data_IF_921784781662
#
_entry.id   IF_921784781662
#
_cell.length_a   1.000
_cell.length_b   1.000
_cell.length_c   1.000
_cell.angle_alpha   90.00
_cell.angle_beta   90.00
_cell.angle_gamma   90.00
#
_symmetry.space_group_name_H-M   'P 1'
#
loop_
_entity.id
_entity.type
_entity.pdbx_description
1 polymer ?
2 polymer ?
3 non-polymer ?
4 non-polymer ?
5 non-polymer ?
6 non-polymer ?
7 non-polymer ?
8 water ?
#
# COMPACT_ATOMS: atom_id res chain seq x y z
N UNK A 2 0.54 -21.84 -27.51
CA UNK A 2 -0.02 -22.10 -26.20
C UNK A 2 1.00 -21.71 -25.13
N UNK A 3 0.57 -20.94 -24.14
CA UNK A 3 1.49 -20.48 -23.11
C UNK A 3 2.06 -21.67 -22.33
N UNK A 4 3.38 -21.64 -22.11
CA UNK A 4 4.07 -22.68 -21.34
C UNK A 4 4.52 -22.10 -20.00
N UNK A 5 4.05 -22.67 -18.91
CA UNK A 5 4.37 -22.15 -17.58
C UNK A 5 5.84 -22.43 -17.23
N UNK A 6 6.41 -21.66 -16.31
CA UNK A 6 7.82 -21.83 -15.96
C UNK A 6 8.17 -23.25 -15.55
N UNK A 7 9.40 -23.64 -15.87
CA UNK A 7 9.97 -24.92 -15.50
C UNK A 7 10.90 -24.82 -14.30
N UNK A 8 11.03 -23.65 -13.70
CA UNK A 8 11.97 -23.48 -12.61
C UNK A 8 11.71 -24.47 -11.50
N UNK A 9 12.77 -24.91 -10.80
CA UNK A 9 12.63 -26.02 -9.85
C UNK A 9 11.69 -25.74 -8.70
N UNK A 10 11.60 -24.50 -8.23
CA UNK A 10 10.75 -24.16 -7.10
C UNK A 10 9.43 -23.53 -7.54
N UNK A 11 9.19 -23.38 -8.85
CA UNK A 11 7.92 -22.82 -9.28
C UNK A 11 6.73 -23.61 -8.75
N UNK A 12 6.78 -24.95 -8.68
CA UNK A 12 5.64 -25.69 -8.13
C UNK A 12 5.31 -25.35 -6.68
N UNK A 13 6.25 -24.77 -5.93
CA UNK A 13 6.04 -24.35 -4.56
C UNK A 13 5.48 -22.93 -4.46
N UNK A 14 5.33 -22.23 -5.58
CA UNK A 14 4.81 -20.86 -5.58
C UNK A 14 3.28 -20.90 -5.69
N UNK A 15 2.68 -21.38 -4.59
CA UNK A 15 1.26 -21.66 -4.53
C UNK A 15 0.41 -20.42 -4.77
N UNK A 16 0.96 -19.25 -4.47
CA UNK A 16 0.25 -17.97 -4.54
C UNK A 16 0.18 -17.41 -5.95
N UNK A 17 0.95 -17.96 -6.88
CA UNK A 17 0.96 -17.46 -8.25
C UNK A 17 -0.11 -18.10 -9.10
N UNK A 18 -0.32 -19.41 -8.92
CA UNK A 18 -1.33 -20.10 -9.70
C UNK A 18 -1.68 -21.39 -8.97
N UNK A 19 -2.87 -21.90 -9.26
CA UNK A 19 -3.30 -23.16 -8.74
C UNK A 19 -4.70 -23.49 -9.20
N UNK A 20 -5.04 -24.77 -9.07
CA UNK A 20 -6.41 -25.20 -9.34
C UNK A 20 -7.33 -24.86 -8.18
N UNK A 21 -6.78 -24.51 -7.01
CA UNK A 21 -7.57 -24.34 -5.80
C UNK A 21 -8.30 -23.01 -5.73
N UNK A 22 -7.88 -22.01 -6.49
CA UNK A 22 -8.37 -20.61 -6.51
C UNK A 22 -7.75 -19.78 -5.37
N UNK A 23 -6.93 -20.37 -4.51
CA UNK A 23 -6.20 -19.59 -3.51
C UNK A 23 -4.91 -19.08 -4.14
N UNK A 24 -5.05 -18.13 -5.08
CA UNK A 24 -3.87 -17.56 -5.71
C UNK A 24 -4.19 -16.17 -6.25
N UNK A 25 -3.15 -15.51 -6.77
CA UNK A 25 -3.22 -14.16 -7.28
C UNK A 25 -3.51 -14.09 -8.78
N UNK A 26 -3.83 -15.23 -9.40
CA UNK A 26 -4.25 -15.28 -10.80
C UNK A 26 -3.20 -14.67 -11.72
N UNK A 27 -1.94 -15.00 -11.46
CA UNK A 27 -0.84 -14.42 -12.22
C UNK A 27 -0.64 -15.17 -13.53
N UNK A 28 -0.81 -16.49 -13.52
CA UNK A 28 -0.65 -17.25 -14.75
C UNK A 28 -1.60 -16.78 -15.84
N UNK A 29 -2.81 -16.36 -15.49
CA UNK A 29 -3.73 -15.83 -16.48
C UNK A 29 -3.17 -14.59 -17.17
N UNK A 30 -2.47 -13.73 -16.42
CA UNK A 30 -1.85 -12.56 -17.05
C UNK A 30 -0.70 -12.98 -17.97
N UNK A 31 0.12 -13.91 -17.51
CA UNK A 31 1.20 -14.43 -18.34
C UNK A 31 0.66 -14.99 -19.65
N UNK A 32 -0.45 -15.75 -19.57
CA UNK A 32 -1.03 -16.35 -20.76
C UNK A 32 -1.59 -15.30 -21.73
N UNK A 33 -2.00 -14.13 -21.21
CA UNK A 33 -2.42 -13.02 -22.05
C UNK A 33 -1.23 -12.31 -22.71
N UNK A 34 0.00 -12.71 -22.38
CA UNK A 34 1.20 -12.14 -22.97
C UNK A 34 1.95 -11.14 -22.14
N UNK A 35 1.60 -10.96 -20.88
CA UNK A 35 2.20 -9.94 -20.03
C UNK A 35 3.08 -10.60 -18.99
N UNK A 36 4.40 -10.35 -19.09
CA UNK A 36 5.38 -10.88 -18.14
C UNK A 36 6.27 -9.77 -17.59
N UNK A 37 5.98 -8.50 -17.93
CA UNK A 37 6.72 -7.38 -17.38
C UNK A 37 7.70 -6.74 -18.34
N UNK A 38 7.78 -7.21 -19.58
CA UNK A 38 8.77 -6.67 -20.51
C UNK A 38 8.63 -5.16 -20.62
N UNK A 39 9.76 -4.47 -20.44
CA UNK A 39 9.81 -3.03 -20.60
C UNK A 39 9.47 -2.22 -19.38
N UNK A 40 9.10 -2.85 -18.27
CA UNK A 40 8.76 -2.15 -17.03
C UNK A 40 9.95 -2.24 -16.09
N UNK A 41 10.14 -1.17 -15.31
CA UNK A 41 11.27 -1.03 -14.41
C UNK A 41 10.74 -0.88 -12.99
N UNK A 42 11.17 -1.76 -12.09
CA UNK A 42 10.78 -1.73 -10.69
C UNK A 42 12.03 -1.55 -9.85
N UNK A 43 11.95 -0.74 -8.80
CA UNK A 43 13.06 -0.58 -7.88
C UNK A 43 12.64 -0.92 -6.46
N UNK A 44 13.47 -1.72 -5.79
CA UNK A 44 13.27 -2.12 -4.39
C UNK A 44 14.05 -1.15 -3.51
N UNK A 45 13.34 -0.35 -2.71
CA UNK A 45 13.99 0.57 -1.78
C UNK A 45 14.15 -0.18 -0.47
N UNK A 46 15.40 -0.55 -0.12
CA UNK A 46 15.57 -1.46 1.00
C UNK A 46 17.02 -1.46 1.45
N UNK A 47 17.56 -2.62 1.83
CA UNK A 47 18.92 -2.69 2.35
C UNK A 47 19.93 -3.14 1.30
N UNK A 48 19.55 -3.12 0.02
CA UNK A 48 20.44 -3.48 -1.06
C UNK A 48 19.87 -4.63 -1.89
N UNK A 49 20.57 -4.90 -3.00
CA UNK A 49 20.16 -5.97 -3.91
C UNK A 49 21.40 -6.69 -4.41
N UNK A 50 21.39 -8.01 -4.34
CA UNK A 50 22.50 -8.84 -4.84
C UNK A 50 22.38 -8.89 -6.36
N UNK A 51 23.02 -7.92 -7.03
CA UNK A 51 22.82 -7.75 -8.46
C UNK A 51 23.37 -8.91 -9.28
N UNK A 52 24.30 -9.68 -8.72
CA UNK A 52 24.89 -10.85 -9.37
C UNK A 52 24.19 -12.15 -9.00
N UNK A 53 23.06 -12.09 -8.32
CA UNK A 53 22.34 -13.30 -7.94
C UNK A 53 21.96 -14.08 -9.20
N UNK A 54 22.17 -15.40 -9.22
CA UNK A 54 21.85 -16.16 -10.44
C UNK A 54 20.41 -16.03 -10.91
N UNK A 55 19.47 -15.66 -10.03
CA UNK A 55 18.11 -15.45 -10.46
C UNK A 55 17.72 -13.98 -10.59
N UNK A 56 18.65 -13.05 -10.38
CA UNK A 56 18.37 -11.63 -10.63
C UNK A 56 19.23 -11.02 -11.74
N UNK A 57 20.41 -11.57 -12.01
CA UNK A 57 21.36 -10.89 -12.89
C UNK A 57 20.76 -10.62 -14.25
N UNK A 58 19.96 -11.56 -14.77
CA UNK A 58 19.41 -11.41 -16.11
C UNK A 58 18.45 -10.27 -16.25
N UNK A 59 17.85 -9.83 -15.16
CA UNK A 59 16.89 -8.72 -15.17
C UNK A 59 17.44 -7.47 -14.49
N UNK A 60 18.64 -7.51 -13.95
CA UNK A 60 19.12 -6.39 -13.14
C UNK A 60 19.31 -5.15 -14.00
N UNK A 61 18.96 -4.01 -13.42
CA UNK A 61 19.00 -2.72 -14.11
C UNK A 61 19.77 -1.72 -13.27
N UNK A 62 21.00 -1.40 -13.65
CA UNK A 62 21.75 -0.35 -12.91
C UNK A 62 21.05 0.99 -12.89
N UNK A 63 20.26 1.30 -13.92
CA UNK A 63 19.53 2.56 -13.95
C UNK A 63 18.41 2.66 -12.95
N UNK A 64 18.02 1.53 -12.36
CA UNK A 64 17.00 1.49 -11.32
C UNK A 64 17.61 1.37 -9.93
N UNK A 65 18.90 1.61 -9.80
CA UNK A 65 19.61 1.28 -8.58
C UNK A 65 20.54 2.40 -8.16
N UNK A 66 20.81 2.46 -6.86
CA UNK A 66 21.75 3.42 -6.29
C UNK A 66 22.01 3.00 -4.85
N UNK A 67 23.13 3.47 -4.31
CA UNK A 67 23.49 3.24 -2.90
C UNK A 67 23.48 4.59 -2.21
N UNK A 68 22.38 4.89 -1.54
CA UNK A 68 22.24 6.15 -0.84
C UNK A 68 22.99 6.11 0.48
N UNK A 69 23.12 4.93 1.10
CA UNK A 69 23.81 4.87 2.37
C UNK A 69 25.29 5.22 2.24
N UNK A 70 25.96 4.73 1.19
CA UNK A 70 27.39 4.97 0.98
C UNK A 70 27.65 5.95 -0.16
N UNK A 71 26.60 6.46 -0.81
CA UNK A 71 26.72 7.46 -1.87
C UNK A 71 27.59 6.94 -3.02
N UNK A 72 27.11 5.87 -3.65
CA UNK A 72 27.74 5.33 -4.84
C UNK A 72 26.68 4.59 -5.65
N UNK A 73 27.01 4.15 -6.86
CA UNK A 73 25.98 3.60 -7.74
C UNK A 73 25.64 2.15 -7.46
N UNK A 74 26.43 1.47 -6.65
CA UNK A 74 26.39 0.02 -6.54
C UNK A 74 25.60 -0.38 -5.30
N UNK A 75 24.39 -0.96 -5.47
CA UNK A 75 23.54 -1.26 -4.30
C UNK A 75 23.81 -2.60 -3.65
N UNK A 76 24.97 -3.18 -3.92
CA UNK A 76 25.29 -4.51 -3.40
C UNK A 76 25.14 -4.49 -1.87
N UNK A 77 24.53 -5.52 -1.29
CA UNK A 77 24.36 -5.53 0.16
C UNK A 77 25.70 -5.69 0.88
N UNK A 78 25.71 -5.20 2.11
CA UNK A 78 26.83 -5.40 3.04
C UNK A 78 26.69 -6.78 3.67
N UNK A 79 27.71 -7.62 3.49
CA UNK A 79 27.65 -9.00 3.96
C UNK A 79 28.11 -9.08 5.40
N UNK A 80 27.32 -9.77 6.22
CA UNK A 80 27.64 -10.00 7.63
C UNK A 80 27.25 -11.41 8.02
N UNK A 81 27.77 -11.86 9.18
CA UNK A 81 27.48 -13.20 9.66
C UNK A 81 25.99 -13.41 9.90
N UNK A 82 25.30 -12.40 10.39
CA UNK A 82 23.87 -12.48 10.69
C UNK A 82 23.01 -12.35 9.45
N UNK A 83 23.60 -12.06 8.29
CA UNK A 83 22.86 -11.88 7.04
C UNK A 83 21.73 -10.88 7.19
N UNK A 84 22.01 -9.78 7.90
CA UNK A 84 20.99 -8.77 8.16
C UNK A 84 20.45 -8.18 6.86
N UNK A 85 21.30 -8.03 5.85
CA UNK A 85 20.97 -7.27 4.65
C UNK A 85 20.49 -8.17 3.52
N UNK A 86 19.77 -9.23 3.87
CA UNK A 86 19.14 -10.15 2.92
C UNK A 86 17.77 -9.66 2.46
N UNK A 87 17.23 -8.65 3.12
CA UNK A 87 15.81 -8.32 3.00
C UNK A 87 15.47 -7.76 1.61
N UNK A 88 16.30 -6.86 1.09
CA UNK A 88 16.02 -6.30 -0.23
C UNK A 88 16.14 -7.33 -1.34
N UNK A 89 17.08 -8.26 -1.20
CA UNK A 89 17.22 -9.30 -2.23
C UNK A 89 16.00 -10.23 -2.24
N UNK A 90 15.49 -10.58 -1.06
CA UNK A 90 14.29 -11.38 -1.01
C UNK A 90 13.10 -10.65 -1.68
N UNK A 91 12.96 -9.33 -1.42
CA UNK A 91 11.87 -8.60 -2.05
C UNK A 91 12.04 -8.54 -3.56
N UNK A 92 13.28 -8.34 -4.04
CA UNK A 92 13.49 -8.20 -5.48
C UNK A 92 13.08 -9.46 -6.24
N UNK A 93 13.41 -10.64 -5.71
CA UNK A 93 13.09 -11.87 -6.42
C UNK A 93 11.61 -12.13 -6.54
N UNK A 94 10.83 -11.61 -5.61
CA UNK A 94 9.38 -11.75 -5.72
C UNK A 94 8.85 -11.00 -6.92
N UNK A 95 9.45 -9.84 -7.19
CA UNK A 95 9.01 -9.05 -8.34
C UNK A 95 9.49 -9.69 -9.63
N UNK A 96 10.79 -10.03 -9.69
CA UNK A 96 11.39 -10.20 -11.02
C UNK A 96 12.47 -11.26 -11.07
N UNK A 97 12.39 -12.29 -10.24
CA UNK A 97 13.29 -13.43 -10.43
C UNK A 97 13.12 -13.99 -11.85
N UNK A 98 14.26 -14.35 -12.47
CA UNK A 98 14.27 -14.82 -13.86
C UNK A 98 13.56 -16.16 -13.96
N UNK A 99 12.88 -16.37 -15.09
CA UNK A 99 12.14 -17.60 -15.32
C UNK A 99 12.89 -18.52 -16.27
N UNK A 100 12.57 -19.82 -16.17
CA UNK A 100 13.03 -20.85 -17.09
C UNK A 100 14.56 -20.88 -17.20
N UNK A 101 15.24 -20.76 -16.07
CA UNK A 101 16.70 -20.77 -16.03
C UNK A 101 17.22 -21.81 -15.05
N UNK A 102 16.36 -22.75 -14.63
CA UNK A 102 16.80 -23.80 -13.74
C UNK A 102 17.18 -23.37 -12.34
N UNK A 103 16.85 -22.14 -11.92
CA UNK A 103 17.24 -21.63 -10.61
C UNK A 103 15.98 -21.18 -9.86
N UNK A 104 15.86 -21.61 -8.60
CA UNK A 104 14.83 -21.13 -7.65
C UNK A 104 13.46 -21.06 -8.33
N UNK A 105 12.70 -19.97 -8.16
CA UNK A 105 11.37 -19.87 -8.76
C UNK A 105 11.32 -18.75 -9.79
N UNK A 106 10.23 -17.99 -9.83
CA UNK A 106 10.08 -16.92 -10.80
C UNK A 106 9.48 -15.70 -10.11
N UNK A 107 9.81 -14.53 -10.63
CA UNK A 107 9.09 -13.32 -10.23
C UNK A 107 7.70 -13.28 -10.82
N UNK A 108 6.85 -12.44 -10.21
CA UNK A 108 5.55 -12.18 -10.81
C UNK A 108 5.74 -11.59 -12.20
N UNK A 109 6.66 -10.64 -12.33
CA UNK A 109 6.98 -10.00 -13.60
C UNK A 109 8.39 -10.43 -14.01
N UNK A 110 8.50 -11.68 -14.43
CA UNK A 110 9.82 -12.30 -14.58
C UNK A 110 10.59 -11.80 -15.79
N UNK A 111 10.02 -10.94 -16.62
CA UNK A 111 10.75 -10.27 -17.69
C UNK A 111 10.88 -8.77 -17.47
N UNK A 112 10.50 -8.27 -16.32
CA UNK A 112 10.70 -6.86 -16.04
C UNK A 112 12.17 -6.61 -15.65
N UNK A 113 12.55 -5.34 -15.64
CA UNK A 113 13.86 -4.93 -15.16
C UNK A 113 13.76 -4.57 -13.68
N UNK A 114 14.76 -5.00 -12.91
CA UNK A 114 14.72 -4.89 -11.46
C UNK A 114 15.98 -4.21 -10.95
N UNK A 115 15.79 -3.20 -10.09
CA UNK A 115 16.88 -2.55 -9.41
C UNK A 115 16.62 -2.48 -7.91
N UNK A 116 17.64 -1.98 -7.21
CA UNK A 116 17.53 -1.76 -5.79
C UNK A 116 18.18 -0.49 -5.34
N UNK A 117 17.60 0.20 -4.36
CA UNK A 117 18.24 1.31 -3.71
C UNK A 117 18.66 0.85 -2.33
N UNK A 118 19.95 0.93 -2.05
CA UNK A 118 20.49 0.59 -0.74
C UNK A 118 20.35 1.83 0.11
N UNK A 119 19.34 1.84 0.99
CA UNK A 119 19.06 3.02 1.80
C UNK A 119 18.67 2.71 3.24
N UNK A 120 18.45 1.44 3.62
CA UNK A 120 18.13 1.14 5.02
C UNK A 120 19.36 0.79 5.87
N UNK A 121 20.51 0.57 5.26
CA UNK A 121 21.69 0.08 5.99
C UNK A 121 22.54 1.27 6.43
N UNK A 122 21.97 2.03 7.36
CA UNK A 122 22.59 3.25 7.83
C UNK A 122 21.53 4.09 8.50
N UNK A 123 21.90 5.32 8.82
CA UNK A 123 20.92 6.25 9.40
C UNK A 123 19.95 6.68 8.32
N UNK A 124 18.67 6.40 8.52
CA UNK A 124 17.65 6.64 7.51
C UNK A 124 17.04 8.00 7.82
N UNK A 125 17.66 9.04 7.29
CA UNK A 125 17.15 10.39 7.45
C UNK A 125 16.06 10.70 6.42
N UNK A 126 15.37 11.82 6.64
CA UNK A 126 14.45 12.36 5.65
C UNK A 126 15.12 12.51 4.30
N UNK A 127 16.35 13.04 4.27
CA UNK A 127 17.05 13.21 3.00
C UNK A 127 17.32 11.87 2.31
N UNK A 128 17.74 10.86 3.07
CA UNK A 128 17.95 9.52 2.52
C UNK A 128 16.67 9.01 1.87
N UNK A 129 15.54 9.13 2.58
CA UNK A 129 14.29 8.67 2.01
C UNK A 129 13.96 9.41 0.72
N UNK A 130 14.15 10.73 0.73
CA UNK A 130 13.79 11.56 -0.42
C UNK A 130 14.65 11.24 -1.63
N UNK A 131 15.95 10.98 -1.40
CA UNK A 131 16.84 10.66 -2.51
C UNK A 131 16.50 9.30 -3.10
N UNK A 132 15.90 8.42 -2.29
CA UNK A 132 15.51 7.09 -2.74
C UNK A 132 14.17 7.12 -3.49
N UNK A 133 13.16 7.73 -2.89
CA UNK A 133 11.86 7.88 -3.55
C UNK A 133 11.95 8.68 -4.84
N UNK A 134 12.91 9.60 -4.94
CA UNK A 134 13.06 10.42 -6.12
C UNK A 134 14.14 9.96 -7.09
N UNK A 135 14.59 8.73 -6.96
CA UNK A 135 15.65 8.24 -7.85
C UNK A 135 15.13 8.01 -9.27
N UNK A 136 15.82 8.61 -10.24
CA UNK A 136 15.62 8.39 -11.68
C UNK A 136 14.14 8.21 -12.02
N UNK A 137 13.30 9.21 -11.70
CA UNK A 137 11.84 9.03 -11.83
C UNK A 137 11.31 9.01 -13.24
N UNK A 138 12.13 9.29 -14.25
CA UNK A 138 11.71 9.09 -15.62
C UNK A 138 12.21 7.78 -16.19
N UNK A 139 12.89 6.97 -15.39
CA UNK A 139 13.29 5.62 -15.78
C UNK A 139 12.57 4.55 -14.97
N UNK A 140 12.56 4.68 -13.64
CA UNK A 140 11.87 3.73 -12.77
C UNK A 140 10.37 4.00 -12.86
N UNK A 141 9.58 2.95 -13.07
CA UNK A 141 8.13 3.11 -13.12
C UNK A 141 7.48 2.90 -11.75
N UNK A 142 7.97 1.92 -11.01
CA UNK A 142 7.35 1.41 -9.79
C UNK A 142 8.41 1.29 -8.71
N UNK A 143 8.09 1.81 -7.53
CA UNK A 143 8.95 1.75 -6.34
C UNK A 143 8.26 0.89 -5.31
N UNK A 144 8.99 -0.05 -4.71
CA UNK A 144 8.45 -0.97 -3.71
C UNK A 144 9.18 -0.74 -2.40
N UNK A 145 8.43 -0.54 -1.31
CA UNK A 145 9.01 -0.24 -0.01
C UNK A 145 8.41 -1.17 1.04
N UNK A 146 9.23 -2.12 1.52
CA UNK A 146 8.83 -3.02 2.59
C UNK A 146 9.53 -2.58 3.87
N UNK A 147 9.26 -1.35 4.29
CA UNK A 147 9.85 -0.77 5.50
C UNK A 147 8.97 0.40 5.91
N UNK A 148 9.22 0.92 7.09
CA UNK A 148 8.51 2.09 7.57
C UNK A 148 8.72 2.31 9.04
N UNK A 149 7.89 3.16 9.64
CA UNK A 149 8.03 3.47 11.06
C UNK A 149 7.88 2.23 11.93
N UNK A 150 8.45 2.31 13.12
CA UNK A 150 8.40 1.22 14.09
C UNK A 150 6.97 0.76 14.34
N UNK A 151 6.82 -0.56 14.45
CA UNK A 151 5.53 -1.21 14.67
C UNK A 151 5.32 -1.53 16.15
N UNK A 152 5.69 -0.61 17.04
CA UNK A 152 5.52 -0.88 18.45
C UNK A 152 4.11 -0.60 18.94
N UNK A 153 3.23 -0.08 18.08
CA UNK A 153 1.87 0.20 18.48
C UNK A 153 1.73 1.46 19.31
N UNK A 154 2.78 2.27 19.39
CA UNK A 154 2.67 3.58 20.03
C UNK A 154 3.18 4.74 19.18
N UNK A 155 3.81 4.46 18.05
CA UNK A 155 4.41 5.47 17.21
C UNK A 155 3.37 6.08 16.27
N UNK A 156 3.46 7.40 16.09
CA UNK A 156 2.76 8.11 15.01
C UNK A 156 3.85 8.85 14.23
N UNK A 157 4.06 8.46 12.98
CA UNK A 157 5.23 8.94 12.23
C UNK A 157 4.94 8.79 10.76
N UNK A 158 5.38 9.77 9.97
CA UNK A 158 5.16 9.79 8.55
C UNK A 158 6.32 10.50 7.85
N UNK A 159 6.23 10.63 6.53
CA UNK A 159 7.30 11.33 5.80
C UNK A 159 7.47 12.77 6.29
N UNK A 160 8.71 13.14 6.52
CA UNK A 160 9.08 14.53 6.77
C UNK A 160 9.11 15.29 5.45
N UNK A 161 9.60 16.53 5.47
CA UNK A 161 9.34 17.45 4.37
C UNK A 161 9.97 16.98 3.05
N UNK A 162 11.24 16.55 3.08
CA UNK A 162 11.88 16.15 1.82
C UNK A 162 11.19 14.92 1.24
N UNK A 163 10.86 13.94 2.07
CA UNK A 163 10.21 12.72 1.59
C UNK A 163 8.82 13.02 1.05
N UNK A 164 8.06 13.87 1.72
CA UNK A 164 6.75 14.24 1.19
C UNK A 164 6.87 15.00 -0.14
N UNK A 165 7.85 15.90 -0.24
CA UNK A 165 8.13 16.55 -1.51
C UNK A 165 8.48 15.54 -2.58
N UNK A 166 9.19 14.46 -2.22
CA UNK A 166 9.51 13.44 -3.20
C UNK A 166 8.26 12.75 -3.68
N UNK A 167 7.33 12.44 -2.77
CA UNK A 167 6.06 11.85 -3.18
C UNK A 167 5.33 12.78 -4.17
N UNK A 168 5.26 14.07 -3.85
CA UNK A 168 4.47 14.97 -4.70
C UNK A 168 5.15 15.14 -6.05
N UNK A 169 6.48 15.31 -6.06
CA UNK A 169 7.20 15.38 -7.32
C UNK A 169 7.03 14.10 -8.13
N UNK A 170 7.03 12.96 -7.45
CA UNK A 170 6.92 11.69 -8.14
C UNK A 170 5.58 11.53 -8.83
N UNK A 171 4.50 11.79 -8.10
CA UNK A 171 3.19 11.55 -8.72
C UNK A 171 2.85 12.62 -9.74
N UNK A 172 3.47 13.80 -9.64
CA UNK A 172 3.13 14.91 -10.53
C UNK A 172 3.97 14.90 -11.81
N UNK A 173 5.30 14.83 -11.68
CA UNK A 173 6.20 14.85 -12.83
C UNK A 173 6.84 13.52 -13.18
N UNK A 174 6.85 12.54 -12.26
CA UNK A 174 7.44 11.25 -12.57
C UNK A 174 6.74 10.53 -13.71
N UNK A 175 7.47 9.58 -14.31
CA UNK A 175 6.96 8.75 -15.40
C UNK A 175 6.32 9.61 -16.49
N UNK A 176 7.03 10.66 -16.88
CA UNK A 176 6.54 11.48 -17.97
C UNK A 176 5.30 12.27 -17.65
N UNK A 177 5.06 12.53 -16.38
CA UNK A 177 3.88 13.22 -15.92
C UNK A 177 2.72 12.33 -15.59
N UNK A 178 2.84 11.03 -15.82
CA UNK A 178 1.81 10.07 -15.44
C UNK A 178 1.86 9.75 -13.95
N UNK A 179 3.03 9.89 -13.34
CA UNK A 179 3.22 9.72 -11.90
C UNK A 179 3.87 8.42 -11.49
N UNK A 180 4.92 8.54 -10.68
CA UNK A 180 5.55 7.38 -10.06
C UNK A 180 4.52 6.55 -9.31
N UNK A 181 4.67 5.22 -9.38
CA UNK A 181 3.85 4.28 -8.62
C UNK A 181 4.63 3.87 -7.37
N UNK A 182 4.08 4.19 -6.19
CA UNK A 182 4.69 3.83 -4.92
C UNK A 182 3.87 2.75 -4.23
N UNK A 183 4.48 1.57 -4.03
CA UNK A 183 3.83 0.43 -3.39
C UNK A 183 4.44 0.25 -2.01
N UNK A 184 3.58 0.13 -0.99
CA UNK A 184 4.02 0.12 0.41
C UNK A 184 3.48 -1.11 1.14
N UNK A 185 4.30 -1.70 2.00
CA UNK A 185 3.85 -2.77 2.90
C UNK A 185 3.14 -2.16 4.10
N UNK A 186 1.94 -2.65 4.42
CA UNK A 186 1.14 -1.95 5.43
C UNK A 186 1.63 -2.13 6.86
N UNK A 187 2.45 -3.12 7.18
CA UNK A 187 3.13 -3.17 8.47
C UNK A 187 3.06 -4.55 9.13
N UNK A 188 3.92 -4.71 10.13
CA UNK A 188 4.01 -5.95 10.89
C UNK A 188 3.57 -5.82 12.35
N UNK A 189 2.79 -4.79 12.68
CA UNK A 189 2.44 -4.51 14.06
C UNK A 189 1.22 -5.20 14.61
N UNK A 190 0.77 -6.28 13.98
CA UNK A 190 -0.44 -6.94 14.44
C UNK A 190 -0.40 -7.36 15.90
N UNK A 191 0.72 -7.90 16.35
CA UNK A 191 0.77 -8.41 17.71
C UNK A 191 0.70 -7.27 18.73
N UNK A 192 1.17 -6.09 18.35
CA UNK A 192 1.08 -4.89 19.17
C UNK A 192 -0.23 -4.13 18.99
N UNK A 193 -1.18 -4.70 18.25
CA UNK A 193 -2.44 -4.00 17.91
C UNK A 193 -2.19 -2.62 17.30
N UNK A 194 -1.18 -2.54 16.44
CA UNK A 194 -0.86 -1.30 15.75
C UNK A 194 -1.93 -0.99 14.72
N UNK A 195 -1.99 0.29 14.33
CA UNK A 195 -2.88 0.75 13.26
C UNK A 195 -2.04 1.31 12.12
N UNK A 196 -2.29 0.84 10.90
CA UNK A 196 -1.52 1.37 9.78
C UNK A 196 -1.96 2.77 9.36
N UNK A 197 -2.98 3.35 10.01
CA UNK A 197 -3.24 4.77 9.78
C UNK A 197 -2.32 5.69 10.58
N UNK A 198 -1.58 5.15 11.55
CA UNK A 198 -0.59 5.89 12.33
C UNK A 198 0.79 5.89 11.67
N UNK A 199 0.85 5.46 10.42
CA UNK A 199 2.04 5.35 9.59
C UNK A 199 1.73 6.22 8.39
N UNK A 200 2.46 7.35 8.26
CA UNK A 200 2.12 8.28 7.19
C UNK A 200 2.51 7.82 5.81
N UNK A 201 3.36 6.80 5.71
CA UNK A 201 3.71 6.25 4.39
C UNK A 201 2.58 5.40 3.83
N UNK A 202 2.05 4.49 4.66
CA UNK A 202 0.92 3.67 4.24
C UNK A 202 -0.33 4.50 4.11
N UNK A 203 -0.54 5.45 5.03
CA UNK A 203 -1.70 6.31 5.09
C UNK A 203 -1.72 7.38 3.99
N UNK A 204 -0.61 7.56 3.26
CA UNK A 204 -0.56 8.51 2.16
C UNK A 204 -1.46 8.12 1.00
N UNK A 205 -2.08 9.13 0.37
CA UNK A 205 -2.85 8.82 -0.83
C UNK A 205 -1.92 8.41 -2.00
N UNK A 206 -0.63 8.76 -1.91
CA UNK A 206 0.29 8.55 -3.03
C UNK A 206 0.86 7.15 -3.06
N UNK A 207 0.56 6.33 -2.06
CA UNK A 207 1.05 4.96 -1.99
C UNK A 207 -0.13 4.00 -2.06
N UNK A 208 0.11 2.85 -2.68
CA UNK A 208 -0.82 1.72 -2.66
C UNK A 208 -0.36 0.85 -1.49
N UNK A 209 -1.09 0.93 -0.38
CA UNK A 209 -0.73 0.21 0.83
C UNK A 209 -1.34 -1.18 0.78
N UNK A 210 -0.49 -2.20 0.94
CA UNK A 210 -0.85 -3.58 0.65
C UNK A 210 -0.73 -4.40 1.92
N UNK A 211 -1.80 -5.11 2.26
CA UNK A 211 -1.84 -5.99 3.42
C UNK A 211 -1.69 -7.44 2.95
N UNK A 212 -1.79 -8.36 3.91
CA UNK A 212 -1.45 -9.76 3.70
C UNK A 212 -2.59 -10.68 4.07
N UNK A 213 -2.61 -11.86 3.44
CA UNK A 213 -3.50 -12.94 3.81
C UNK A 213 -2.69 -14.23 3.89
N UNK A 214 -3.07 -15.12 4.82
CA UNK A 214 -2.41 -16.41 4.93
C UNK A 214 -2.93 -17.37 3.83
N UNK A 215 -2.22 -18.49 3.64
CA UNK A 215 -2.63 -19.45 2.61
C UNK A 215 -4.07 -19.90 2.76
N UNK A 216 -4.51 -20.14 3.99
CA UNK A 216 -5.87 -20.61 4.21
C UNK A 216 -6.88 -19.45 4.25
N UNK A 217 -6.45 -18.23 3.90
CA UNK A 217 -7.36 -17.12 3.77
C UNK A 217 -7.67 -16.37 5.05
N UNK A 218 -6.73 -16.34 6.00
CA UNK A 218 -6.96 -15.67 7.26
C UNK A 218 -6.07 -14.45 7.43
N UNK A 219 -6.41 -13.65 8.44
CA UNK A 219 -5.67 -12.44 8.79
C UNK A 219 -4.44 -12.86 9.57
N UNK A 220 -3.24 -12.69 9.02
CA UNK A 220 -2.04 -13.16 9.72
C UNK A 220 -1.84 -12.47 11.06
N UNK A 221 -1.10 -13.16 11.93
CA UNK A 221 -0.78 -12.59 13.23
C UNK A 221 -0.17 -11.19 13.15
N UNK A 222 0.63 -10.92 12.09
CA UNK A 222 1.37 -9.66 12.01
C UNK A 222 0.56 -8.53 11.40
N UNK A 223 -0.61 -8.82 10.87
CA UNK A 223 -1.37 -7.83 10.10
C UNK A 223 -1.85 -6.65 10.94
N UNK A 224 -1.75 -5.45 10.36
CA UNK A 224 -2.36 -4.26 10.94
C UNK A 224 -3.61 -3.91 10.16
N UNK A 225 -4.68 -3.61 10.90
CA UNK A 225 -5.92 -3.16 10.27
C UNK A 225 -5.94 -1.64 10.25
N UNK A 226 -6.47 -1.06 9.16
CA UNK A 226 -6.70 0.39 9.11
C UNK A 226 -7.46 0.70 7.82
N UNK A 227 -8.01 1.92 7.77
CA UNK A 227 -8.83 2.30 6.62
C UNK A 227 -8.02 2.73 5.41
N UNK A 228 -6.73 3.00 5.55
CA UNK A 228 -5.92 3.44 4.41
C UNK A 228 -5.47 2.30 3.51
N UNK A 229 -5.51 1.05 3.97
CA UNK A 229 -5.10 -0.07 3.14
C UNK A 229 -5.97 -0.16 1.90
N UNK A 230 -5.34 -0.50 0.77
CA UNK A 230 -6.08 -0.57 -0.49
C UNK A 230 -6.41 -2.00 -0.93
N UNK A 231 -5.49 -2.94 -0.75
CA UNK A 231 -5.70 -4.30 -1.23
C UNK A 231 -4.70 -5.21 -0.53
N UNK A 232 -4.70 -6.49 -0.95
CA UNK A 232 -4.02 -7.57 -0.24
C UNK A 232 -3.30 -8.49 -1.22
N UNK A 233 -2.16 -9.02 -0.79
CA UNK A 233 -1.56 -10.17 -1.47
C UNK A 233 -1.23 -11.23 -0.44
N UNK A 234 -1.03 -12.45 -0.91
CA UNK A 234 -0.70 -13.53 0.02
C UNK A 234 0.69 -13.33 0.63
N UNK A 235 0.83 -13.79 1.87
CA UNK A 235 2.13 -13.92 2.50
C UNK A 235 2.06 -15.10 3.48
N UNK A 236 2.89 -15.09 4.52
CA UNK A 236 3.00 -16.18 5.45
C UNK A 236 1.90 -16.13 6.52
N UNK A 237 1.79 -17.24 7.25
CA UNK A 237 0.84 -17.41 8.32
C UNK A 237 1.40 -18.32 9.39
N UNK A 238 0.69 -19.39 9.72
CA UNK A 238 1.14 -20.33 10.73
C UNK A 238 2.07 -21.35 10.07
N UNK A 239 2.58 -22.28 10.87
CA UNK A 239 3.62 -23.18 10.37
C UNK A 239 3.05 -24.34 9.57
N UNK A 240 1.72 -24.44 9.45
CA UNK A 240 1.12 -25.39 8.54
C UNK A 240 0.83 -24.76 7.18
N UNK A 241 0.95 -23.45 7.07
CA UNK A 241 0.68 -22.70 5.85
C UNK A 241 2.00 -22.40 5.14
N UNK A 242 1.96 -22.48 3.81
CA UNK A 242 3.17 -22.27 3.02
C UNK A 242 3.57 -20.79 3.05
N UNK A 243 4.78 -20.52 2.58
CA UNK A 243 5.35 -19.18 2.64
C UNK A 243 5.79 -18.77 1.24
N UNK A 244 6.62 -17.73 1.17
CA UNK A 244 6.96 -17.12 -0.11
C UNK A 244 8.36 -17.56 -0.56
N UNK A 245 8.46 -17.89 -1.85
CA UNK A 245 9.68 -18.44 -2.46
C UNK A 245 10.41 -17.33 -3.20
N UNK A 246 11.67 -17.09 -2.87
CA UNK A 246 12.36 -16.00 -3.55
C UNK A 246 13.88 -16.16 -3.46
N UNK A 247 14.56 -15.20 -4.08
CA UNK A 247 16.01 -15.11 -4.07
C UNK A 247 16.52 -14.67 -2.71
N UNK A 248 17.57 -15.34 -2.23
CA UNK A 248 18.13 -15.04 -0.92
C UNK A 248 19.59 -14.60 -1.06
N UNK A 249 20.08 -13.95 -0.01
CA UNK A 249 21.46 -13.49 0.03
C UNK A 249 22.42 -14.65 -0.18
N UNK A 250 23.60 -14.34 -0.72
CA UNK A 250 24.65 -15.34 -0.98
C UNK A 250 24.23 -16.33 -2.07
N UNK A 251 23.42 -15.84 -3.03
CA UNK A 251 23.07 -16.55 -4.25
C UNK A 251 22.28 -17.81 -3.96
N UNK A 252 21.47 -17.75 -2.91
CA UNK A 252 20.65 -18.86 -2.46
C UNK A 252 19.19 -18.63 -2.81
N UNK A 253 18.41 -19.68 -2.56
CA UNK A 253 16.97 -19.68 -2.76
C UNK A 253 16.31 -19.97 -1.42
N UNK A 254 15.29 -19.20 -1.06
CA UNK A 254 14.56 -19.43 0.17
C UNK A 254 13.09 -19.70 -0.13
N UNK A 255 12.51 -20.58 0.67
CA UNK A 255 11.07 -20.83 0.62
C UNK A 255 10.38 -20.31 1.86
N UNK A 256 11.03 -19.42 2.60
CA UNK A 256 10.50 -18.98 3.89
C UNK A 256 10.60 -17.47 4.06
N UNK A 257 10.32 -16.70 3.01
CA UNK A 257 10.13 -15.26 3.13
C UNK A 257 8.73 -15.01 3.69
N UNK A 258 8.60 -14.02 4.58
CA UNK A 258 7.41 -13.93 5.42
C UNK A 258 7.00 -12.49 5.65
N UNK A 259 5.82 -12.34 6.26
CA UNK A 259 5.37 -11.06 6.82
C UNK A 259 4.91 -10.05 5.80
N UNK A 260 4.69 -8.83 6.31
CA UNK A 260 4.25 -7.77 5.44
C UNK A 260 5.25 -7.51 4.31
N UNK A 261 6.52 -7.78 4.58
CA UNK A 261 7.56 -7.49 3.60
C UNK A 261 7.34 -8.19 2.27
N UNK A 262 6.72 -9.38 2.27
CA UNK A 262 6.53 -10.14 1.04
C UNK A 262 5.33 -9.68 0.22
N UNK A 263 4.37 -9.02 0.86
CA UNK A 263 3.15 -8.66 0.12
C UNK A 263 3.35 -7.51 -0.83
N UNK A 264 4.07 -6.46 -0.42
CA UNK A 264 4.25 -5.32 -1.32
C UNK A 264 4.97 -5.70 -2.61
N UNK A 265 6.07 -6.48 -2.59
CA UNK A 265 6.72 -6.86 -3.85
C UNK A 265 5.82 -7.64 -4.80
N UNK A 266 4.98 -8.53 -4.27
CA UNK A 266 4.06 -9.25 -5.14
C UNK A 266 3.09 -8.29 -5.81
N UNK A 267 2.60 -7.30 -5.05
CA UNK A 267 1.74 -6.28 -5.63
C UNK A 267 2.49 -5.46 -6.67
N UNK A 268 3.73 -5.08 -6.37
CA UNK A 268 4.53 -4.34 -7.34
C UNK A 268 4.69 -5.13 -8.63
N UNK A 269 4.90 -6.45 -8.51
CA UNK A 269 4.97 -7.28 -9.70
C UNK A 269 3.68 -7.29 -10.51
N UNK A 270 2.54 -7.42 -9.82
CA UNK A 270 1.26 -7.40 -10.52
C UNK A 270 1.03 -6.05 -11.21
N UNK A 271 1.39 -4.96 -10.53
CA UNK A 271 1.28 -3.64 -11.13
C UNK A 271 2.20 -3.50 -12.33
N UNK A 272 3.37 -4.11 -12.29
CA UNK A 272 4.24 -4.08 -13.47
C UNK A 272 3.58 -4.77 -14.67
N UNK A 273 2.93 -5.93 -14.45
CA UNK A 273 2.23 -6.59 -15.54
C UNK A 273 1.12 -5.69 -16.08
N UNK A 274 0.43 -4.99 -15.19
CA UNK A 274 -0.67 -4.12 -15.58
C UNK A 274 -0.16 -2.95 -16.40
N UNK A 275 0.97 -2.36 -15.97
CA UNK A 275 1.57 -1.27 -16.74
C UNK A 275 2.02 -1.73 -18.12
N UNK A 276 2.53 -2.96 -18.23
CA UNK A 276 2.88 -3.46 -19.56
C UNK A 276 1.63 -3.48 -20.45
N UNK A 277 0.49 -3.84 -19.86
CA UNK A 277 -0.76 -3.91 -20.63
C UNK A 277 -1.25 -2.52 -21.05
N UNK A 278 -0.84 -1.46 -20.36
CA UNK A 278 -1.24 -0.11 -20.75
C UNK A 278 -0.24 0.87 -20.11
N UNK A 279 0.74 1.28 -20.89
CA UNK A 279 1.79 2.13 -20.36
C UNK A 279 1.33 3.54 -20.08
N UNK A 280 0.12 3.92 -20.52
CA UNK A 280 -0.39 5.27 -20.31
C UNK A 280 -1.16 5.44 -19.02
N UNK A 281 -1.21 4.42 -18.16
CA UNK A 281 -1.97 4.52 -16.92
C UNK A 281 -1.31 5.51 -15.97
N UNK A 282 -2.09 6.40 -15.38
CA UNK A 282 -1.58 7.31 -14.37
C UNK A 282 -1.52 6.63 -13.00
N UNK A 283 -0.90 7.33 -12.05
CA UNK A 283 -0.82 6.80 -10.69
C UNK A 283 -2.21 6.60 -10.10
N UNK A 284 -3.14 7.50 -10.43
CA UNK A 284 -4.51 7.33 -9.95
C UNK A 284 -5.24 6.23 -10.73
N UNK A 285 -5.04 6.16 -12.05
CA UNK A 285 -5.64 5.05 -12.81
C UNK A 285 -5.32 3.72 -12.12
N UNK A 286 -4.06 3.55 -11.69
CA UNK A 286 -3.66 2.26 -11.14
C UNK A 286 -4.43 1.94 -9.86
N UNK A 287 -4.69 2.96 -9.04
CA UNK A 287 -5.48 2.69 -7.84
C UNK A 287 -6.92 2.33 -8.18
N UNK A 288 -7.52 3.03 -9.17
CA UNK A 288 -8.85 2.66 -9.64
C UNK A 288 -8.90 1.20 -10.09
N UNK A 289 -7.91 0.77 -10.87
CA UNK A 289 -7.90 -0.62 -11.33
C UNK A 289 -7.85 -1.60 -10.15
N UNK A 290 -7.01 -1.31 -9.16
CA UNK A 290 -6.94 -2.14 -7.97
C UNK A 290 -8.30 -2.19 -7.29
N UNK A 291 -8.94 -1.04 -7.11
CA UNK A 291 -10.24 -1.03 -6.43
C UNK A 291 -11.25 -1.89 -7.20
N UNK A 292 -11.30 -1.74 -8.52
CA UNK A 292 -12.34 -2.42 -9.29
C UNK A 292 -12.12 -3.92 -9.41
N UNK A 293 -10.87 -4.40 -9.40
CA UNK A 293 -10.60 -5.80 -9.75
C UNK A 293 -10.28 -6.70 -8.57
N UNK A 294 -10.02 -6.16 -7.38
CA UNK A 294 -9.59 -6.99 -6.27
C UNK A 294 -10.76 -7.79 -5.71
N UNK A 295 -10.43 -8.94 -5.13
CA UNK A 295 -11.41 -9.98 -4.86
C UNK A 295 -11.50 -10.30 -3.38
N UNK A 296 -12.64 -10.08 -2.75
CA UNK A 296 -12.80 -10.46 -1.33
C UNK A 296 -12.96 -11.93 -1.10
N UNK A 297 -13.37 -12.69 -2.10
CA UNK A 297 -13.93 -14.02 -1.86
C UNK A 297 -12.97 -14.89 -1.04
N UNK A 298 -13.52 -15.54 -0.02
CA UNK A 298 -12.83 -16.51 0.82
C UNK A 298 -11.65 -15.92 1.57
N UNK A 299 -11.57 -14.60 1.70
CA UNK A 299 -10.75 -14.00 2.73
C UNK A 299 -11.62 -13.83 3.96
N UNK A 300 -11.18 -14.38 5.09
CA UNK A 300 -11.96 -14.36 6.32
C UNK A 300 -11.63 -13.14 7.17
N UNK A 301 -12.68 -12.40 7.53
CA UNK A 301 -12.56 -11.25 8.43
C UNK A 301 -13.92 -11.00 9.05
N UNK A 302 -13.93 -10.41 10.24
CA UNK A 302 -15.21 -10.16 10.90
C UNK A 302 -15.74 -8.76 10.63
N UNK A 303 -15.08 -7.98 9.77
CA UNK A 303 -15.48 -6.59 9.52
C UNK A 303 -15.80 -6.32 8.05
N UNK A 304 -16.07 -7.33 7.24
CA UNK A 304 -16.45 -7.06 5.86
C UNK A 304 -17.71 -6.21 5.84
N UNK A 305 -17.70 -5.15 5.04
CA UNK A 305 -18.84 -4.25 4.89
C UNK A 305 -19.00 -3.91 3.42
N UNK A 306 -20.24 -3.68 3.00
CA UNK A 306 -20.52 -3.26 1.65
C UNK A 306 -20.63 -1.74 1.64
N UNK A 307 -19.86 -1.08 0.78
CA UNK A 307 -19.86 0.38 0.80
C UNK A 307 -21.01 0.91 -0.07
N UNK A 308 -20.97 2.21 -0.37
CA UNK A 308 -22.13 2.84 -0.99
C UNK A 308 -22.30 2.50 -2.44
N UNK A 309 -21.27 1.95 -3.07
CA UNK A 309 -21.33 1.54 -4.47
C UNK A 309 -21.26 0.01 -4.59
N UNK A 310 -21.56 -0.70 -3.51
CA UNK A 310 -21.75 -2.13 -3.57
C UNK A 310 -20.48 -2.95 -3.48
N UNK A 311 -19.33 -2.35 -3.20
CA UNK A 311 -18.08 -3.10 -3.10
C UNK A 311 -17.83 -3.49 -1.65
N UNK A 312 -17.38 -4.72 -1.45
CA UNK A 312 -17.02 -5.19 -0.12
C UNK A 312 -15.66 -4.64 0.25
N UNK A 313 -15.52 -4.20 1.50
CA UNK A 313 -14.26 -3.67 1.97
C UNK A 313 -14.02 -4.03 3.43
N UNK A 314 -12.77 -4.29 3.77
CA UNK A 314 -12.35 -4.68 5.11
C UNK A 314 -11.14 -3.86 5.52
N UNK A 315 -11.03 -3.59 6.83
CA UNK A 315 -9.85 -2.89 7.34
C UNK A 315 -8.62 -3.78 7.38
N UNK A 316 -8.83 -5.10 7.30
CA UNK A 316 -7.69 -6.01 7.21
C UNK A 316 -7.17 -6.19 5.79
N UNK A 317 -8.04 -6.00 4.79
CA UNK A 317 -7.71 -6.39 3.44
C UNK A 317 -7.97 -5.34 2.37
N UNK A 318 -8.52 -4.19 2.74
CA UNK A 318 -8.94 -3.24 1.72
C UNK A 318 -10.03 -3.88 0.87
N UNK A 319 -9.86 -3.79 -0.45
CA UNK A 319 -10.82 -4.34 -1.39
C UNK A 319 -10.60 -5.82 -1.69
N UNK A 320 -9.62 -6.45 -1.05
CA UNK A 320 -9.41 -7.87 -1.21
C UNK A 320 -8.11 -8.21 -1.92
N UNK A 321 -8.03 -9.46 -2.38
CA UNK A 321 -6.84 -9.97 -3.03
C UNK A 321 -6.68 -9.39 -4.42
N UNK A 322 -5.45 -9.00 -4.76
CA UNK A 322 -5.18 -8.63 -6.14
C UNK A 322 -5.43 -9.82 -7.07
N UNK A 323 -5.83 -9.49 -8.30
CA UNK A 323 -6.18 -10.44 -9.35
C UNK A 323 -5.45 -9.97 -10.60
N UNK A 324 -4.30 -10.59 -10.90
CA UNK A 324 -3.45 -10.08 -11.97
C UNK A 324 -4.15 -10.18 -13.32
N UNK A 325 -4.82 -11.31 -13.58
CA UNK A 325 -5.49 -11.47 -14.87
C UNK A 325 -6.57 -10.43 -15.09
N UNK A 326 -7.30 -10.09 -14.03
CA UNK A 326 -8.35 -9.08 -14.14
C UNK A 326 -7.74 -7.68 -14.29
N UNK A 327 -6.64 -7.42 -13.59
CA UNK A 327 -5.92 -6.15 -13.72
C UNK A 327 -5.48 -5.91 -15.15
N UNK A 328 -4.80 -6.88 -15.77
CA UNK A 328 -4.25 -6.66 -17.10
C UNK A 328 -5.37 -6.56 -18.13
N UNK A 329 -6.44 -7.32 -17.95
CA UNK A 329 -7.56 -7.26 -18.88
C UNK A 329 -8.22 -5.89 -18.83
N UNK A 330 -8.52 -5.41 -17.62
CA UNK A 330 -9.20 -4.12 -17.48
C UNK A 330 -8.30 -2.97 -17.91
N UNK A 331 -6.98 -3.11 -17.74
CA UNK A 331 -6.06 -2.03 -18.10
C UNK A 331 -6.09 -1.72 -19.60
N UNK A 332 -6.33 -2.74 -20.44
CA UNK A 332 -6.04 -2.58 -21.87
C UNK A 332 -6.88 -1.48 -22.52
N UNK A 333 -8.18 -1.42 -22.20
CA UNK A 333 -9.03 -0.41 -22.80
C UNK A 333 -9.45 0.66 -21.78
N UNK A 334 -8.68 0.80 -20.69
CA UNK A 334 -9.00 1.74 -19.63
C UNK A 334 -8.95 3.19 -20.14
N UNK A 335 -9.97 3.96 -19.80
CA UNK A 335 -10.01 5.38 -20.12
C UNK A 335 -9.44 6.18 -18.96
N UNK A 336 -8.41 6.98 -19.25
CA UNK A 336 -7.76 7.79 -18.22
C UNK A 336 -8.76 8.58 -17.41
N UNK A 337 -8.62 8.56 -16.09
CA UNK A 337 -9.52 9.33 -15.23
C UNK A 337 -9.28 10.82 -15.40
N UNK A 338 -10.31 11.59 -15.05
CA UNK A 338 -10.21 13.03 -15.15
C UNK A 338 -9.21 13.58 -14.13
N UNK A 339 -8.79 14.83 -14.29
CA UNK A 339 -7.81 15.39 -13.35
C UNK A 339 -8.37 15.41 -11.93
N UNK A 340 -7.47 15.24 -10.97
CA UNK A 340 -7.86 15.11 -9.57
C UNK A 340 -8.31 16.44 -9.01
N UNK A 341 -9.49 16.46 -8.41
CA UNK A 341 -10.02 17.60 -7.69
C UNK A 341 -9.82 17.40 -6.19
N UNK A 342 -9.77 18.51 -5.48
CA UNK A 342 -9.54 18.52 -4.02
C UNK A 342 -10.50 19.54 -3.41
N UNK A 343 -11.38 19.08 -2.54
CA UNK A 343 -12.38 19.91 -1.88
C UNK A 343 -12.09 19.89 -0.39
N UNK A 344 -11.82 21.08 0.16
CA UNK A 344 -11.38 21.25 1.56
C UNK A 344 -12.55 21.82 2.35
N UNK A 345 -12.95 21.12 3.42
CA UNK A 345 -14.07 21.55 4.25
C UNK A 345 -13.59 21.64 5.70
N UNK A 346 -13.51 22.85 6.21
CA UNK A 346 -13.14 23.08 7.60
C UNK A 346 -14.42 22.94 8.41
N UNK A 347 -14.46 21.92 9.27
CA UNK A 347 -15.73 21.46 9.84
C UNK A 347 -16.09 22.26 11.09
N UNK A 348 -15.16 22.47 12.02
CA UNK A 348 -15.54 23.00 13.32
C UNK A 348 -15.72 24.51 13.33
N UNK A 349 -16.69 24.99 14.12
CA UNK A 349 -16.82 26.41 14.40
C UNK A 349 -16.25 26.79 15.76
N UNK A 350 -15.98 25.81 16.62
CA UNK A 350 -15.38 25.99 17.93
C UNK A 350 -14.74 24.68 18.36
N UNK A 351 -13.76 24.72 19.26
CA UNK A 351 -13.20 23.47 19.79
C UNK A 351 -14.25 22.68 20.55
N UNK A 352 -14.05 21.36 20.61
CA UNK A 352 -15.00 20.45 21.23
C UNK A 352 -14.29 19.56 22.24
N UNK A 353 -14.77 19.56 23.48
CA UNK A 353 -14.23 18.64 24.46
C UNK A 353 -14.60 17.22 24.09
N UNK A 354 -13.64 16.30 24.23
CA UNK A 354 -13.86 14.91 23.83
C UNK A 354 -14.61 14.14 24.91
N UNK A 355 -14.13 14.20 26.14
CA UNK A 355 -14.80 13.45 27.20
C UNK A 355 -14.86 11.96 26.91
N UNK A 356 -15.99 11.34 27.30
CA UNK A 356 -16.16 9.91 27.04
C UNK A 356 -16.46 9.63 25.59
N UNK A 357 -17.13 10.56 24.92
CA UNK A 357 -17.55 10.34 23.55
C UNK A 357 -17.89 11.70 22.92
N UNK A 358 -17.48 11.87 21.67
CA UNK A 358 -17.77 13.07 20.90
C UNK A 358 -18.25 12.65 19.53
N UNK A 359 -19.38 13.20 19.09
CA UNK A 359 -19.88 13.01 17.75
C UNK A 359 -20.01 14.37 17.06
N UNK A 360 -19.39 14.51 15.90
CA UNK A 360 -19.45 15.72 15.10
C UNK A 360 -20.14 15.38 13.79
N UNK A 361 -21.27 16.05 13.52
CA UNK A 361 -22.03 15.84 12.29
C UNK A 361 -21.93 17.08 11.45
N UNK A 362 -21.70 16.92 10.15
CA UNK A 362 -21.69 18.07 9.26
C UNK A 362 -22.20 17.66 7.89
N UNK A 363 -23.15 18.43 7.35
CA UNK A 363 -23.62 18.23 5.99
C UNK A 363 -22.82 19.11 5.05
N UNK A 364 -22.25 18.50 4.02
CA UNK A 364 -21.37 19.22 3.10
C UNK A 364 -21.92 19.15 1.69
N UNK A 365 -21.56 20.15 0.87
CA UNK A 365 -21.96 20.18 -0.54
C UNK A 365 -20.84 19.68 -1.45
N UNK A 366 -19.64 19.44 -0.90
CA UNK A 366 -18.52 18.93 -1.67
C UNK A 366 -18.18 19.86 -2.84
N UNK A 367 -18.12 21.17 -2.52
CA UNK A 367 -17.68 22.20 -3.45
C UNK A 367 -18.62 22.32 -4.64
N UNK A 368 -19.91 22.16 -4.36
CA UNK A 368 -20.93 22.38 -5.37
C UNK A 368 -20.79 23.75 -6.00
N UNK A 369 -20.91 23.78 -7.33
CA UNK A 369 -20.85 25.01 -8.09
C UNK A 369 -19.45 25.52 -8.37
N UNK A 370 -18.43 24.81 -7.94
CA UNK A 370 -17.04 25.23 -8.06
C UNK A 370 -16.26 24.23 -8.91
N UNK A 371 -15.09 24.64 -9.41
CA UNK A 371 -14.31 23.73 -10.25
C UNK A 371 -13.80 22.49 -9.54
N UNK A 372 -13.80 22.49 -8.21
CA UNK A 372 -13.38 21.32 -7.45
C UNK A 372 -14.54 20.54 -6.87
N UNK A 373 -15.74 20.75 -7.41
CA UNK A 373 -16.88 19.89 -7.11
C UNK A 373 -16.55 18.42 -7.34
N UNK A 374 -16.82 17.60 -6.34
CA UNK A 374 -16.56 16.16 -6.39
C UNK A 374 -17.89 15.43 -6.23
N UNK A 375 -18.26 14.65 -7.24
CA UNK A 375 -19.35 13.69 -7.13
C UNK A 375 -18.86 12.25 -7.08
N UNK A 376 -17.58 12.00 -7.37
CA UNK A 376 -16.98 10.67 -7.40
C UNK A 376 -15.74 10.71 -6.51
N UNK A 377 -15.86 10.20 -5.28
CA UNK A 377 -14.76 10.26 -4.34
C UNK A 377 -13.66 9.25 -4.70
N UNK A 378 -12.42 9.61 -4.38
CA UNK A 378 -11.29 8.68 -4.37
C UNK A 378 -10.95 8.50 -2.89
N UNK A 379 -9.84 9.07 -2.46
CA UNK A 379 -9.48 9.10 -1.04
C UNK A 379 -10.25 10.20 -0.32
N UNK A 380 -10.53 9.97 0.95
CA UNK A 380 -10.99 11.02 1.86
C UNK A 380 -10.09 11.04 3.08
N UNK A 381 -9.83 12.22 3.62
CA UNK A 381 -9.04 12.39 4.84
C UNK A 381 -9.85 13.18 5.86
N UNK A 382 -9.74 12.77 7.12
CA UNK A 382 -10.14 13.59 8.26
C UNK A 382 -8.84 14.05 8.92
N UNK A 383 -8.44 15.30 8.66
CA UNK A 383 -7.22 15.86 9.23
C UNK A 383 -7.58 16.42 10.60
N UNK A 384 -7.10 15.75 11.65
CA UNK A 384 -7.52 16.04 13.01
C UNK A 384 -6.41 16.62 13.84
N UNK A 385 -6.73 17.66 14.60
CA UNK A 385 -5.82 18.20 15.61
C UNK A 385 -6.52 18.10 16.95
N UNK A 386 -5.91 17.38 17.90
CA UNK A 386 -6.55 17.15 19.18
C UNK A 386 -5.51 16.86 20.25
N UNK A 387 -5.85 17.24 21.48
CA UNK A 387 -5.14 16.87 22.69
C UNK A 387 -5.87 15.75 23.39
N UNK A 388 -5.11 14.88 24.04
CA UNK A 388 -5.68 13.81 24.84
C UNK A 388 -4.61 13.32 25.81
N UNK A 389 -5.04 12.85 26.96
CA UNK A 389 -4.08 12.41 27.96
C UNK A 389 -3.50 11.03 27.68
N UNK A 390 -4.25 10.12 27.05
CA UNK A 390 -3.70 8.79 26.70
C UNK A 390 -4.20 8.39 25.32
N UNK A 391 -3.34 8.58 24.31
CA UNK A 391 -3.77 8.55 22.93
C UNK A 391 -4.38 7.20 22.54
N UNK A 392 -3.78 6.10 23.00
CA UNK A 392 -4.19 4.78 22.59
C UNK A 392 -5.54 4.34 23.12
N UNK A 393 -6.13 5.10 24.04
CA UNK A 393 -7.49 4.79 24.47
C UNK A 393 -8.53 5.32 23.49
N UNK A 394 -8.12 6.15 22.52
CA UNK A 394 -9.08 6.69 21.56
C UNK A 394 -9.41 5.69 20.46
N UNK A 395 -10.69 5.64 20.09
CA UNK A 395 -11.13 5.05 18.83
C UNK A 395 -11.86 6.12 18.04
N UNK A 396 -11.56 6.20 16.74
CA UNK A 396 -12.10 7.26 15.87
C UNK A 396 -12.73 6.61 14.66
N UNK A 397 -13.98 6.97 14.35
CA UNK A 397 -14.67 6.48 13.18
C UNK A 397 -15.18 7.66 12.36
N UNK A 398 -15.27 7.43 11.06
CA UNK A 398 -15.84 8.41 10.11
C UNK A 398 -16.88 7.72 9.23
N UNK A 399 -18.08 8.27 9.21
CA UNK A 399 -19.17 7.70 8.44
C UNK A 399 -19.48 8.62 7.26
N UNK A 400 -19.51 8.05 6.06
CA UNK A 400 -19.78 8.82 4.85
C UNK A 400 -21.28 9.00 4.66
N UNK A 401 -21.67 9.93 3.78
CA UNK A 401 -23.11 10.12 3.51
C UNK A 401 -23.80 8.88 2.99
N UNK A 402 -23.07 7.96 2.34
CA UNK A 402 -23.62 6.70 1.85
C UNK A 402 -23.63 5.61 2.91
N UNK A 403 -23.27 5.96 4.14
CA UNK A 403 -23.38 5.05 5.27
C UNK A 403 -22.18 4.17 5.54
N UNK A 404 -21.03 4.44 4.92
CA UNK A 404 -19.85 3.61 5.07
C UNK A 404 -19.06 4.09 6.28
N UNK A 405 -18.91 3.20 7.25
CA UNK A 405 -18.22 3.51 8.49
C UNK A 405 -16.76 3.08 8.36
N UNK A 406 -15.88 4.05 8.29
CA UNK A 406 -14.44 3.81 8.29
C UNK A 406 -13.89 3.94 9.70
N UNK A 407 -13.11 2.94 10.12
CA UNK A 407 -12.35 3.08 11.36
C UNK A 407 -11.06 3.82 11.04
N UNK A 408 -11.00 5.10 11.42
CA UNK A 408 -9.79 5.89 11.25
C UNK A 408 -8.72 5.48 12.25
N UNK A 409 -9.14 5.08 13.45
CA UNK A 409 -8.19 4.71 14.50
C UNK A 409 -8.88 3.74 15.44
N UNK A 410 -8.33 2.54 15.57
CA UNK A 410 -8.76 1.63 16.61
C UNK A 410 -7.91 1.82 17.86
N UNK A 411 -8.40 1.32 19.00
CA UNK A 411 -7.61 1.42 20.23
C UNK A 411 -6.22 0.81 20.05
N UNK A 412 -5.20 1.45 20.64
CA UNK A 412 -3.82 0.98 20.62
C UNK A 412 -3.35 0.85 22.06
N UNK A 413 -3.43 -0.35 22.64
CA UNK A 413 -3.14 -0.51 24.07
C UNK A 413 -1.78 -0.01 24.52
N UNK A 414 -0.78 -0.01 23.63
CA UNK A 414 0.57 0.37 24.02
C UNK A 414 0.86 1.86 23.85
N UNK A 415 -0.09 2.62 23.28
CA UNK A 415 0.10 4.03 22.99
C UNK A 415 -0.32 4.84 24.20
N UNK A 416 0.65 5.13 25.08
CA UNK A 416 0.41 5.91 26.28
C UNK A 416 0.62 7.40 26.06
N UNK A 417 0.86 7.83 24.83
CA UNK A 417 1.31 9.19 24.58
C UNK A 417 0.29 10.23 25.01
N UNK A 418 0.81 11.32 25.55
CA UNK A 418 0.02 12.50 25.86
C UNK A 418 0.13 13.58 24.80
N UNK A 419 0.72 13.27 23.65
CA UNK A 419 0.99 14.24 22.61
C UNK A 419 -0.14 14.42 21.61
N UNK A 420 -1.18 13.59 21.65
CA UNK A 420 -2.32 13.81 20.77
C UNK A 420 -1.98 13.68 19.30
N UNK A 421 -2.77 14.36 18.45
CA UNK A 421 -2.57 14.34 17.00
C UNK A 421 -2.47 15.78 16.52
N UNK A 422 -1.45 16.05 15.71
CA UNK A 422 -1.20 17.42 15.22
C UNK A 422 -1.45 17.46 13.71
N UNK A 423 -2.69 17.79 13.34
CA UNK A 423 -3.13 17.83 11.96
C UNK A 423 -2.81 16.52 11.25
N UNK A 424 -3.12 15.41 11.92
CA UNK A 424 -2.83 14.09 11.36
C UNK A 424 -3.92 13.73 10.36
N UNK A 425 -3.52 13.41 9.12
CA UNK A 425 -4.47 13.21 8.02
C UNK A 425 -4.93 11.77 7.86
N UNK A 426 -5.77 11.31 8.82
CA UNK A 426 -6.31 9.96 8.75
C UNK A 426 -7.01 9.74 7.41
N UNK A 427 -6.67 8.66 6.71
CA UNK A 427 -7.18 8.46 5.35
C UNK A 427 -8.01 7.18 5.24
N UNK A 428 -9.09 7.27 4.46
CA UNK A 428 -9.85 6.08 4.13
C UNK A 428 -10.02 5.89 2.64
N UNK A 429 -9.84 4.62 2.20
CA UNK A 429 -10.13 4.19 0.84
C UNK A 429 -11.52 3.59 0.70
N UNK A 430 -12.27 3.44 1.80
CA UNK A 430 -13.48 2.63 1.81
C UNK A 430 -14.69 3.28 1.15
N UNK A 431 -14.61 4.56 0.83
CA UNK A 431 -15.71 5.29 0.20
C UNK A 431 -15.41 5.65 -1.24
N UNK A 432 -14.40 5.01 -1.82
CA UNK A 432 -14.05 5.19 -3.22
C UNK A 432 -15.26 5.01 -4.13
N UNK A 433 -15.43 5.96 -5.05
CA UNK A 433 -16.52 6.06 -6.02
C UNK A 433 -17.86 6.49 -5.43
N UNK A 434 -17.96 6.69 -4.12
CA UNK A 434 -19.17 7.25 -3.54
C UNK A 434 -19.31 8.75 -3.84
N UNK A 435 -20.56 9.21 -3.84
CA UNK A 435 -20.85 10.65 -3.84
C UNK A 435 -20.67 11.20 -2.44
N UNK A 436 -19.73 12.11 -2.21
CA UNK A 436 -19.46 12.62 -0.86
C UNK A 436 -20.35 13.76 -0.40
N UNK A 437 -21.33 14.18 -1.19
CA UNK A 437 -22.28 15.18 -0.77
C UNK A 437 -23.19 14.62 0.32
N UNK A 438 -23.46 15.43 1.34
CA UNK A 438 -24.33 14.95 2.41
C UNK A 438 -23.71 14.94 3.79
N UNK A 439 -24.31 14.16 4.69
CA UNK A 439 -23.90 14.19 6.10
C UNK A 439 -22.71 13.27 6.35
N UNK A 440 -21.61 13.84 6.83
CA UNK A 440 -20.50 13.09 7.37
C UNK A 440 -20.57 13.11 8.89
N UNK A 441 -20.15 12.01 9.52
CA UNK A 441 -20.14 11.90 10.98
C UNK A 441 -18.77 11.45 11.44
N UNK A 442 -18.17 12.23 12.35
CA UNK A 442 -16.93 11.86 13.01
C UNK A 442 -17.26 11.44 14.44
N UNK A 443 -16.79 10.26 14.85
CA UNK A 443 -16.99 9.77 16.20
C UNK A 443 -15.62 9.60 16.83
N UNK A 444 -15.46 10.15 18.03
CA UNK A 444 -14.24 9.98 18.83
C UNK A 444 -14.68 9.47 20.19
N UNK A 445 -14.16 8.33 20.62
CA UNK A 445 -14.60 7.80 21.90
C UNK A 445 -13.44 7.25 22.72
N UNK A 446 -13.61 7.34 24.02
CA UNK A 446 -12.70 6.74 25.01
C UNK A 446 -13.11 5.29 25.17
N UNK A 447 -12.22 4.37 24.73
CA UNK A 447 -12.51 2.93 24.83
C UNK A 447 -12.17 2.35 26.19
N UNK A 448 -11.65 3.14 27.11
CA UNK A 448 -11.28 2.65 28.43
C UNK A 448 -12.20 3.21 29.50
N UNK A 449 -12.10 2.62 30.69
CA UNK A 449 -12.88 3.09 31.84
C UNK A 449 -12.23 4.27 32.55
N UNK A 450 -11.03 4.69 32.14
CA UNK A 450 -10.35 5.78 32.80
C UNK A 450 -11.04 7.11 32.49
N UNK A 451 -10.85 8.07 33.39
CA UNK A 451 -11.42 9.41 33.21
C UNK A 451 -10.42 10.24 32.41
N UNK A 452 -10.41 9.99 31.10
CA UNK A 452 -9.51 10.69 30.20
C UNK A 452 -10.11 12.02 29.79
N UNK A 453 -9.27 12.88 29.19
CA UNK A 453 -9.70 14.22 28.85
C UNK A 453 -8.90 14.78 27.68
N UNK A 454 -9.53 15.66 26.93
CA UNK A 454 -8.89 16.27 25.79
C UNK A 454 -9.89 17.08 25.00
N UNK A 455 -9.36 17.71 23.96
CA UNK A 455 -10.11 18.65 23.14
C UNK A 455 -9.75 18.46 21.67
N UNK A 456 -10.77 18.40 20.82
CA UNK A 456 -10.60 18.44 19.37
C UNK A 456 -10.65 19.91 18.93
N UNK A 457 -9.55 20.40 18.36
CA UNK A 457 -9.48 21.80 17.97
C UNK A 457 -9.58 22.04 16.47
N UNK A 458 -9.37 21.02 15.64
CA UNK A 458 -9.50 21.18 14.20
C UNK A 458 -9.88 19.87 13.56
N UNK A 459 -10.83 19.93 12.62
CA UNK A 459 -11.27 18.78 11.83
C UNK A 459 -11.48 19.30 10.41
N UNK A 460 -10.52 19.01 9.53
CA UNK A 460 -10.62 19.32 8.12
C UNK A 460 -10.98 18.05 7.38
N UNK A 461 -12.12 18.06 6.71
CA UNK A 461 -12.49 16.98 5.79
C UNK A 461 -11.94 17.33 4.42
N UNK A 462 -11.05 16.49 3.92
CA UNK A 462 -10.42 16.71 2.63
C UNK A 462 -10.88 15.61 1.69
N UNK A 463 -11.56 15.99 0.63
CA UNK A 463 -12.10 15.07 -0.35
C UNK A 463 -11.29 15.18 -1.62
N UNK A 464 -10.88 14.03 -2.17
CA UNK A 464 -10.25 13.97 -3.48
C UNK A 464 -11.14 13.19 -4.43
N UNK A 465 -11.11 13.55 -5.72
CA UNK A 465 -11.90 12.80 -6.69
C UNK A 465 -12.22 13.61 -7.93
N UNK A 466 -13.31 13.20 -8.60
CA UNK A 466 -13.71 13.79 -9.86
C UNK A 466 -15.22 14.04 -9.86
N UNK A 467 -15.72 14.49 -11.00
CA UNK A 467 -17.15 14.70 -11.19
C UNK A 467 -17.64 14.01 -12.46
N UNK A 468 -17.04 12.87 -12.83
CA UNK A 468 -17.47 12.21 -14.05
C UNK A 468 -17.05 10.74 -14.07
N UNK A 469 -17.70 9.96 -14.93
CA UNK A 469 -17.23 8.64 -15.30
C UNK A 469 -17.62 7.49 -14.41
N UNK A 470 -18.71 7.60 -13.67
CA UNK A 470 -19.05 6.55 -12.70
C UNK A 470 -19.59 5.30 -13.38
N UNK A 471 -19.42 4.18 -12.69
CA UNK A 471 -19.92 2.88 -13.09
C UNK A 471 -21.23 2.57 -12.35
N UNK A 472 -22.06 1.74 -12.94
CA UNK A 472 -23.21 1.24 -12.17
C UNK A 472 -22.69 0.49 -10.95
N UNK A 473 -23.19 0.80 -9.74
CA UNK A 473 -22.71 0.09 -8.54
C UNK A 473 -22.76 -1.42 -8.69
N UNK A 474 -21.77 -2.08 -8.09
CA UNK A 474 -21.65 -3.53 -8.06
C UNK A 474 -22.92 -4.24 -7.58
#
# INVERSE_FOLDING_TARGET
>A
DVYQEPTDPKFPQQWYLSGVTQRDLNVKAAWAQGYTGHGIVVSILDDGIEKNHPDLAGNYDPGASFDVNDQDPDPQPRYTQMNDNRHGTRCAGEVAAVANNGVCGVGVAYNARIGGVRMLDGEVTDAVEARSLGLNPNHIHIYSASWGPEDDGKTVDGPARLAEEAFFRGVSQGRGGLGSIFVWASGNGGREHDSCNCDGYTNSIYTLSISSATQFGNVPWYSEACSSTLATTYSSGNQNEKQIVTTDLRQKCTESHTGTSASAPLAAGIIALTLEANKNLTWRDMQHLVVQTSKPAHLNANDWATNGVGRKVSHSYGYGLLDAGAMVALAQNWTTVAPQRKCIIDILTEPKDIGKRLEVRKTVTACLGEPNHITRLEHAQARLTLSYNRRGDLAIHLVSPMGTRSTLLAARPHDYSADGFNDWAFMTTHSWDEDPSGEWVLEIENTSEANNYGTLTKFTLVLYGTASGSLVPRGSHHHH
#
